data_IF_348026341054
#
_entry.id   IF_348026341054
#
_cell.length_a   1.000
_cell.length_b   1.000
_cell.length_c   1.000
_cell.angle_alpha   90.00
_cell.angle_beta   90.00
_cell.angle_gamma   90.00
#
_symmetry.space_group_name_H-M   'P 1'
#
loop_
_entity.id
_entity.type
_entity.pdbx_description
1 polymer ?
#
# COMPACT_ATOMS: atom_id res chain seq x y z
N UNK A 1 4.87 9.14 -7.89
CA UNK A 1 5.15 10.83 -7.41
C UNK A 1 5.66 10.88 -5.76
N UNK A 2 6.51 11.54 -5.80
CA UNK A 2 6.98 11.38 -3.59
C UNK A 2 7.04 12.97 -3.75
N UNK A 3 7.03 13.24 -2.42
CA UNK A 3 7.51 14.53 -2.11
C UNK A 3 8.81 15.02 -1.98
N UNK A 4 9.67 16.42 -2.32
CA UNK A 4 10.62 16.70 -2.39
C UNK A 4 11.35 16.03 -1.17
N UNK A 5 12.80 15.14 -1.64
CA UNK A 5 13.27 14.71 -0.90
C UNK A 5 14.29 15.56 0.39
N UNK A 6 14.18 16.70 0.04
CA UNK A 6 15.46 18.26 0.39
C UNK A 6 14.43 17.97 2.16
N UNK A 7 13.06 17.95 2.45
CA UNK A 7 12.43 18.51 3.53
C UNK A 7 13.52 17.04 4.62
N UNK A 8 13.60 17.61 5.80
CA UNK A 8 14.73 17.08 6.53
C UNK A 8 13.39 16.14 7.45
N UNK A 9 12.10 16.75 7.08
CA UNK A 9 11.22 14.72 7.86
C UNK A 9 11.24 14.18 6.61
N UNK A 10 11.41 12.91 6.79
CA UNK A 10 11.26 11.86 6.50
C UNK A 10 9.40 11.09 6.26
N UNK A 11 8.60 11.56 5.08
CA UNK A 11 7.48 10.95 5.40
C UNK A 11 6.98 9.81 4.88
N UNK A 12 5.82 9.28 6.44
CA UNK A 12 5.15 8.13 6.28
C UNK A 12 5.11 7.83 5.02
N UNK A 13 4.86 5.79 4.63
CA UNK A 13 5.45 5.22 3.28
C UNK A 13 3.75 4.50 3.09
N UNK A 14 2.87 5.01 2.52
CA UNK A 14 1.82 3.81 2.04
C UNK A 14 2.09 2.65 0.32
N UNK A 15 1.94 1.62 1.19
CA UNK A 15 2.49 0.72 0.26
C UNK A 15 0.76 0.18 -0.67
N UNK A 16 0.89 0.29 -1.72
CA UNK A 16 -0.87 0.05 -2.00
C UNK A 16 -0.72 -1.15 -2.67
N UNK A 17 -1.16 -2.29 -2.36
CA UNK A 17 -1.79 -3.70 -2.87
C UNK A 17 -3.00 -3.32 -3.92
N UNK A 18 -3.32 -3.57 -5.37
CA UNK A 18 -4.42 -3.46 -5.74
C UNK A 18 -5.16 -4.90 -5.67
N UNK A 19 -6.59 -4.74 -6.01
CA UNK A 19 -7.37 -5.45 -6.17
C UNK A 19 -7.66 -6.18 -7.46
N UNK A 20 -8.41 -7.07 -7.51
CA UNK A 20 -8.80 -8.03 -8.98
C UNK A 20 -8.83 -9.73 -9.14
N UNK A 21 -9.64 -10.46 -7.74
CA UNK A 21 -9.26 -12.00 -7.64
C UNK A 21 -8.12 -12.84 -7.88
N UNK A 22 -6.74 -12.04 -7.64
CA UNK A 22 -5.73 -12.63 -7.76
C UNK A 22 -5.53 -12.93 -9.48
N UNK A 23 -6.41 -12.42 -10.28
CA UNK A 23 -6.49 -13.17 -11.55
C UNK A 23 -6.18 -11.90 -12.55
N UNK A 24 -6.68 -10.69 -11.92
CA UNK A 24 -6.64 -9.33 -12.74
C UNK A 24 -5.95 -7.98 -12.10
N UNK A 25 -5.99 -6.86 -12.69
CA UNK A 25 -5.46 -5.38 -11.88
C UNK A 25 -4.36 -5.17 -12.09
N UNK A 26 -4.29 -4.24 -11.90
CA UNK A 26 -2.71 -3.26 -12.55
C UNK A 26 -2.72 -2.41 -11.26
N UNK A 27 -1.41 -1.77 -10.88
CA UNK A 27 -0.88 -1.03 -10.27
C UNK A 27 -1.27 0.62 -10.68
N UNK A 28 -1.19 0.68 -12.35
CA UNK A 28 -1.53 1.73 -12.92
C UNK A 28 -2.69 2.07 -13.03
N UNK A 29 -3.80 1.26 -12.86
CA UNK A 29 -4.87 1.93 -13.09
C UNK A 29 -5.61 3.11 -12.64
N UNK A 30 -6.08 4.16 -13.33
CA UNK A 30 -6.47 5.39 -12.71
C UNK A 30 -7.21 5.41 -11.46
N UNK A 31 -7.90 4.54 -10.96
CA UNK A 31 -8.59 4.66 -9.47
C UNK A 31 -7.37 4.57 -8.32
N UNK A 32 -6.04 4.16 -8.87
CA UNK A 32 -5.25 3.93 -7.64
C UNK A 32 -4.13 5.17 -8.01
N UNK A 33 -4.39 6.54 -8.82
CA UNK A 33 -3.50 7.92 -8.61
C UNK A 33 -3.01 8.19 -7.19
N UNK A 34 -1.83 8.20 -7.26
CA UNK A 34 -1.21 8.79 -5.73
C UNK A 34 -0.85 10.17 -5.71
N UNK A 35 -1.04 10.88 -6.84
CA UNK A 35 -0.97 12.65 -7.07
C UNK A 35 -1.25 12.94 -5.59
N UNK A 36 -2.79 12.82 -4.73
CA UNK A 36 -2.99 13.57 -3.79
C UNK A 36 -2.26 13.02 -2.26
N UNK A 37 -1.92 11.84 -2.35
CA UNK A 37 -0.72 11.08 -1.03
C UNK A 37 0.48 11.98 -1.09
N UNK A 38 0.76 12.30 -2.12
CA UNK A 38 2.59 13.18 -2.73
C UNK A 38 1.89 14.16 -2.36
N UNK A 39 0.93 15.02 -2.63
CA UNK A 39 0.47 16.23 -2.82
C UNK A 39 0.16 16.43 -0.95
N UNK A 40 0.21 15.40 -0.32
CA UNK A 40 -0.07 16.23 1.23
C UNK A 40 1.11 15.56 2.10
N UNK A 41 2.18 15.51 1.09
CA UNK A 41 3.11 15.16 2.00
C UNK A 41 4.05 13.25 2.22
N UNK A 42 2.97 12.66 1.82
CA UNK A 42 3.08 11.31 1.81
C UNK A 42 3.80 10.34 0.51
N UNK A 43 4.57 9.39 0.96
CA UNK A 43 5.53 8.29 -0.15
C UNK A 43 4.31 7.52 -0.27
N UNK A 44 4.10 7.01 -1.67
CA UNK A 44 3.08 6.05 -1.96
C UNK A 44 3.84 5.38 -3.12
N UNK A 45 3.64 3.60 -2.93
CA UNK A 45 4.59 2.93 -3.69
C UNK A 45 3.01 1.94 -4.06
N UNK A 46 3.14 1.43 -5.43
CA UNK A 46 2.12 0.65 -5.69
C UNK A 46 2.63 -0.40 -6.59
N UNK A 47 2.50 -1.71 -5.88
CA UNK A 47 3.14 -2.91 -6.53
C UNK A 47 2.17 -3.89 -7.61
N UNK A 48 3.17 -4.21 -8.53
CA UNK A 48 2.30 -5.11 -8.96
C UNK A 48 3.18 -6.68 -8.67
N UNK A 49 2.17 -7.98 -8.76
CA UNK A 49 2.57 -8.80 -8.40
C UNK A 49 1.87 -9.98 -9.74
N UNK A 50 2.46 -11.30 -9.89
CA UNK A 50 1.81 -12.32 -10.39
C UNK A 50 0.52 -12.38 -10.14
N UNK A 51 -0.53 -12.45 -11.23
CA UNK A 51 -1.55 -12.93 -11.05
C UNK A 51 -1.83 -14.66 -12.12
N UNK A 52 -3.03 -15.25 -11.65
CA UNK A 52 -3.82 -16.28 -12.12
C UNK A 52 -2.60 -17.14 -12.02
N UNK A 53 -2.81 -18.33 -13.14
CA UNK A 53 -1.69 -19.61 -12.70
C UNK A 53 -0.16 -20.03 -12.76
N UNK A 54 -0.02 -18.24 -12.96
CA UNK A 54 1.84 -17.80 -12.92
C UNK A 54 1.75 -17.28 -11.41
N UNK A 55 0.72 -16.58 -10.90
CA UNK A 55 1.01 -16.19 -9.90
C UNK A 55 0.77 -17.24 -8.39
N UNK A 56 -0.24 -18.18 -8.57
CA UNK A 56 -0.96 -19.01 -8.03
C UNK A 56 -1.17 -20.11 -8.18
N UNK A 57 -0.88 -21.16 -9.20
CA UNK A 57 -0.69 -22.27 -9.78
C UNK A 57 0.23 -23.25 -8.82
N UNK A 58 -0.45 -24.39 -8.97
CA UNK A 58 0.42 -24.96 -8.37
C UNK A 58 1.43 -26.18 -8.99
N UNK A 59 2.25 -26.30 -8.70
CA UNK A 59 3.13 -26.97 -9.97
C UNK A 59 4.33 -28.46 -8.37
N UNK A 60 4.19 -29.29 -8.94
CA UNK A 60 5.32 -30.16 -7.93
C UNK A 60 6.73 -29.34 -8.05
N UNK A 61 7.08 -28.87 -9.26
CA UNK A 61 8.52 -28.48 -9.34
C UNK A 61 8.47 -26.69 -8.88
N UNK A 62 7.60 -26.27 -8.35
CA UNK A 62 7.68 -24.85 -8.23
C UNK A 62 7.18 -24.59 -6.69
N UNK A 63 8.06 -23.28 -6.29
CA UNK A 63 7.20 -22.98 -4.83
C UNK A 63 5.60 -22.69 -4.89
N UNK A 64 4.08 -22.72 -4.26
CA UNK A 64 3.47 -21.84 -4.08
C UNK A 64 3.28 -20.59 -3.96
N UNK A 65 2.46 -20.34 -4.52
CA UNK A 65 2.01 -18.69 -4.24
C UNK A 65 3.12 -17.41 -4.29
N UNK A 66 3.42 -17.95 -5.70
CA UNK A 66 4.66 -16.99 -6.63
C UNK A 66 4.06 -15.29 -6.34
N UNK A 67 3.05 -14.96 -6.63
CA UNK A 67 2.32 -13.89 -6.51
C UNK A 67 2.64 -13.05 -4.81
N UNK A 68 1.60 -14.37 -3.95
CA UNK A 68 2.35 -13.66 -2.69
C UNK A 68 3.56 -13.46 -2.37
N UNK A 69 4.62 -14.27 -2.76
CA UNK A 69 6.27 -14.07 -2.67
C UNK A 69 6.48 -12.54 -3.53
N UNK A 70 6.06 -12.25 -4.83
CA UNK A 70 6.39 -11.14 -5.50
C UNK A 70 6.15 -9.87 -4.44
N UNK A 71 4.71 -9.97 -3.80
CA UNK A 71 4.51 -9.11 -2.70
C UNK A 71 5.34 -8.92 -1.62
N UNK A 72 5.74 -10.09 -0.80
CA UNK A 72 6.91 -9.94 0.11
C UNK A 72 7.90 -9.32 -0.45
N UNK A 73 8.86 -9.63 -1.75
CA UNK A 73 10.39 -9.29 -1.97
C UNK A 73 10.19 -7.52 -2.38
N UNK A 74 8.90 -7.13 -2.94
CA UNK A 74 8.40 -6.15 -2.91
C UNK A 74 8.40 -4.99 -1.98
N UNK A 75 7.97 -5.35 -0.93
CA UNK A 75 7.60 -5.09 0.46
C UNK A 75 9.26 -4.97 0.92
N UNK A 76 10.08 -5.73 0.83
CA UNK A 76 11.47 -5.83 1.22
C UNK A 76 12.25 -4.81 0.57
N UNK A 77 12.17 -4.57 -0.54
CA UNK A 77 12.58 -3.51 -1.39
C UNK A 77 12.54 -2.47 -1.01
N UNK A 78 11.23 -2.50 -0.75
CA UNK A 78 10.64 -0.81 -0.31
C UNK A 78 11.26 -0.36 1.11
N UNK A 79 11.08 -1.34 1.84
CA UNK A 79 11.96 -1.33 3.45
C UNK A 79 13.05 -0.88 2.85
N UNK A 80 14.51 -1.86 2.11
CA UNK A 80 15.60 -0.93 2.18
C UNK A 80 15.99 0.09 1.12
N UNK A 81 15.34 0.56 0.20
CA UNK A 81 15.44 1.64 -0.49
C UNK A 81 14.67 2.84 -0.56
N UNK A 82 13.39 2.84 0.29
CA UNK A 82 12.77 4.44 0.39
C UNK A 82 13.35 5.13 0.62
N UNK A 83 13.96 5.26 1.76
CA UNK A 83 14.85 6.38 1.91
C UNK A 83 15.08 7.45 0.67
N UNK A 84 15.97 6.39 -0.22
CA UNK A 84 16.26 7.41 -1.78
C UNK A 84 15.37 8.51 -2.62
N UNK A 85 13.48 7.66 -1.88
CA UNK A 85 12.89 8.27 -2.54
C UNK A 85 12.07 9.45 -1.37
N UNK A 86 12.92 9.22 -0.16
CA UNK A 86 13.27 10.38 1.07
C UNK A 86 11.81 9.73 1.97
N UNK A 87 11.00 8.85 1.66
CA UNK A 87 10.23 8.03 2.29
C UNK A 87 10.82 7.64 3.80
N UNK A 88 10.38 7.19 4.87
CA UNK A 88 10.78 6.82 6.10
C UNK A 88 10.16 5.15 6.27
N UNK A 89 11.68 4.65 5.77
CA UNK A 89 11.64 3.05 6.16
C UNK A 89 10.36 2.46 7.48
N UNK A 90 10.53 3.13 8.79
CA UNK A 90 10.19 2.82 10.02
C UNK A 90 8.92 3.31 10.37
N UNK A 91 8.43 3.58 9.16
CA UNK A 91 6.70 4.46 9.20
C UNK A 91 5.69 3.90 7.44
N UNK A 92 6.39 2.70 7.62
CA UNK A 92 5.42 2.22 6.05
C UNK A 92 4.55 1.44 6.66
N UNK A 93 3.37 1.58 6.15
CA UNK A 93 1.85 1.13 6.02
C UNK A 93 1.38 0.32 4.73
N UNK A 94 0.87 -0.59 5.41
CA UNK A 94 0.31 -1.58 3.83
C UNK A 94 -1.12 -1.49 3.60
N UNK A 95 -1.53 -1.19 2.71
CA UNK A 95 -3.00 -1.44 2.77
C UNK A 95 -3.33 -2.08 1.08
N UNK A 96 -4.52 -2.68 0.73
CA UNK A 96 -5.00 -3.07 -0.44
C UNK A 96 -6.46 -3.20 -0.38
N UNK A 97 -7.22 -3.23 -1.28
CA UNK A 97 -9.04 -3.22 -1.81
C UNK A 97 -9.13 -5.08 -2.51
N UNK A 98 -10.14 -5.40 -1.85
CA UNK A 98 -10.32 -6.65 -2.26
C UNK A 98 -9.78 -7.93 -1.81
N UNK A 99 -9.01 -8.42 -3.00
CA UNK A 99 -7.90 -9.38 -3.16
C UNK A 99 -6.53 -8.75 -2.96
N UNK A 100 -6.55 -7.74 -2.92
CA UNK A 100 -5.11 -6.71 -1.90
C UNK A 100 -5.15 -6.44 -0.36
N UNK A 101 -7.03 -6.51 0.21
CA UNK A 101 -6.75 -6.57 1.23
C UNK A 101 -6.53 -8.11 2.10
N UNK A 102 -7.18 -9.11 1.23
CA UNK A 102 -6.73 -10.53 1.87
C UNK A 102 -5.47 -10.39 1.55
N UNK A 103 -4.34 -10.10 0.59
CA UNK A 103 -3.19 -10.53 0.57
C UNK A 103 -2.32 -9.66 1.67
N UNK A 104 -2.58 -8.28 2.21
CA UNK A 104 -2.32 -7.28 3.50
C UNK A 104 -2.63 -8.25 4.53
N UNK A 105 -3.60 -9.13 5.06
CA UNK A 105 -4.06 -9.40 5.97
C UNK A 105 -3.07 -10.55 5.87
N UNK A 106 -2.52 -11.40 4.92
CA UNK A 106 -2.14 -12.31 4.85
C UNK A 106 -0.12 -12.22 5.21
N UNK A 107 -0.21 -11.42 4.64
CA UNK A 107 1.13 -11.01 4.64
C UNK A 107 1.75 -10.33 6.60
N UNK A 108 0.27 -10.04 6.94
CA UNK A 108 0.73 -9.78 8.22
C UNK A 108 0.47 -10.59 9.30
N UNK A 109 -0.09 -11.66 8.73
CA UNK A 109 -0.30 -13.19 9.68
C UNK A 109 0.52 -13.99 9.44
N UNK A 110 1.41 -14.05 8.20
CA UNK A 110 2.43 -14.48 8.16
C UNK A 110 3.47 -13.98 8.82
N UNK A 111 4.05 -14.91 9.73
CA UNK A 111 5.38 -15.23 10.60
C UNK A 111 6.49 -15.28 10.11
N UNK A 112 6.29 -14.59 9.23
CA UNK A 112 7.93 -13.92 8.23
C UNK A 112 8.62 -13.29 9.31
N UNK A 113 9.88 -13.08 9.79
CA UNK A 113 10.14 -12.45 10.60
C UNK A 113 10.54 -10.92 10.29
N UNK A 114 10.31 -10.98 8.99
CA UNK A 114 11.04 -9.91 7.91
C UNK A 114 10.03 -9.20 7.63
N UNK A 115 8.44 -9.24 7.74
CA UNK A 115 7.14 -8.29 7.66
C UNK A 115 6.94 -8.02 9.10
N UNK A 116 7.81 -7.99 10.25
CA UNK A 116 6.84 -7.56 11.36
C UNK A 116 7.83 -6.20 12.05
N UNK A 117 9.06 -5.91 11.32
CA UNK A 117 9.55 -4.48 11.05
C UNK A 117 9.42 -3.85 10.34
N UNK A 118 8.54 -3.61 9.05
CA UNK A 118 7.84 -3.19 8.17
C UNK A 118 6.62 -2.80 8.09
N UNK A 119 5.79 -3.09 8.76
CA UNK A 119 4.46 -3.01 8.93
C UNK A 119 3.83 -2.65 9.98
N UNK A 120 3.71 -0.86 10.13
CA UNK A 120 3.28 -0.48 11.40
C UNK A 120 1.34 -0.39 11.42
N UNK A 121 0.59 -0.20 10.32
CA UNK A 121 -0.73 -0.32 10.12
C UNK A 121 -1.17 -0.97 9.22
N UNK A 122 -2.43 -1.56 8.60
CA UNK A 122 -3.18 -2.06 7.92
C UNK A 122 -4.56 -1.59 7.62
N UNK A 123 -4.66 -0.57 6.39
CA UNK A 123 -5.93 -0.72 6.34
C UNK A 123 -7.05 -1.89 5.01
N UNK A 124 -7.66 -3.15 6.36
CA UNK A 124 -8.33 -3.85 4.77
C UNK A 124 -9.61 -2.83 4.51
N UNK A 125 -10.36 -2.72 3.37
CA UNK A 125 -11.51 -2.19 2.64
C UNK A 125 -11.63 -3.01 1.82
N UNK A 126 -12.89 -4.48 2.31
CA UNK A 126 -13.69 -4.93 1.44
C UNK A 126 -14.34 -4.42 0.73
N UNK A 127 -14.81 -2.80 1.02
CA UNK A 127 -15.49 -2.14 0.32
C UNK A 127 -15.18 -0.68 0.07
N UNK A 128 -14.99 -0.22 -1.09
CA UNK A 128 -15.43 1.25 -1.24
C UNK A 128 -16.20 2.17 -0.80
N UNK A 129 -16.57 2.47 0.34
CA UNK A 129 -17.31 3.72 0.87
C UNK A 129 -16.09 4.59 0.89
N UNK A 130 -16.41 5.53 -0.14
CA UNK A 130 -15.66 6.69 -0.20
C UNK A 130 -15.81 7.51 0.61
N UNK A 131 -15.35 7.56 2.09
CA UNK A 131 -15.49 8.72 2.90
C UNK A 131 -14.17 9.26 3.04
N UNK A 132 -14.03 10.40 2.25
CA UNK A 132 -13.21 11.43 2.33
C UNK A 132 -13.81 12.44 4.02
N UNK A 133 -13.72 11.56 5.08
CA UNK A 133 -13.35 12.52 5.85
C UNK A 133 -12.50 13.78 6.19
N UNK A 134 -12.81 15.12 5.35
CA UNK A 134 -12.73 15.76 5.55
C UNK A 134 -12.88 16.88 6.81
N UNK A 135 -11.76 16.93 8.04
CA UNK A 135 -11.70 17.37 9.16
C UNK A 135 -10.85 18.55 8.86
N UNK A 136 -11.66 19.81 8.85
CA UNK A 136 -10.75 20.86 8.57
C UNK A 136 -11.36 21.69 7.91
N UNK A 137 -13.05 22.15 8.12
CA UNK A 137 -13.53 23.35 7.92
C UNK A 137 -13.80 23.96 8.92
N UNK A 138 -13.67 25.15 9.80
CA UNK A 138 -13.37 25.95 11.15
C UNK A 138 -15.47 26.58 10.61
N UNK A 139 -15.66 26.24 11.33
CA UNK A 139 -17.55 26.73 11.80
C UNK A 139 -16.92 28.03 12.05
N UNK A 140 -17.42 29.18 10.95
CA UNK A 140 -17.64 30.07 11.02
C UNK A 140 -19.06 30.33 11.61
N UNK A 141 -20.05 30.23 12.79
CA UNK A 141 -21.44 30.75 12.76
C UNK A 141 -21.66 32.24 12.92
N UNK A 142 -22.53 32.04 11.69
CA UNK A 142 -23.23 33.48 11.25
C UNK A 142 -24.59 33.57 12.38
N UNK A 143 -24.17 34.49 13.51
CA UNK A 143 -25.72 35.05 14.10
C UNK A 143 -26.56 35.73 13.49
N UNK A 144 -27.94 35.59 13.72
CA UNK A 144 -28.82 36.46 12.81
C UNK A 144 -29.53 37.04 14.10
N UNK A 145 -29.65 38.18 13.52
CA UNK A 145 -30.39 38.91 14.69
C UNK A 145 -31.81 38.98 14.43
#
# INVERSE_FOLDING_TARGET
>A
MTPDPSHDARPPVLVWLHGGALTRGSSAVPVYDGSTFARNGDVRVSINYRLGVEGYGLSPDAPANAGLRDQLTALEWVRDSITVFGGDPDRVTVAGQSAGAISTGVLLAGTVPRTRCAVRATRISTCVKADVTMRGMRSRRLVRR
#
